data_IF_573152940321
#
_entry.id   IF_573152940321
#
_cell.length_a   1.000
_cell.length_b   1.000
_cell.length_c   1.000
_cell.angle_alpha   90.00
_cell.angle_beta   90.00
_cell.angle_gamma   90.00
#
_symmetry.space_group_name_H-M   'P 1'
#
loop_
_entity.id
_entity.type
_entity.pdbx_description
1 polymer ?
#
# COMPACT_ATOMS: atom_id res chain seq x y z
N UNK A 1 -12.30 30.72 45.18
CA UNK A 1 -12.08 31.26 44.10
C UNK A 1 -11.15 30.72 43.44
N UNK A 2 -11.24 30.21 41.85
CA UNK A 2 -9.76 29.29 40.99
C UNK A 2 -9.73 28.05 41.19
N UNK A 3 -10.31 27.08 40.71
CA UNK A 3 -9.47 26.22 39.98
C UNK A 3 -10.35 25.77 38.33
N UNK A 4 -10.54 26.27 37.46
CA UNK A 4 -10.71 25.92 36.68
C UNK A 4 -9.69 25.43 35.55
N UNK A 5 -8.64 25.43 35.48
CA UNK A 5 -7.89 25.27 34.42
C UNK A 5 -8.44 24.07 33.15
N UNK A 6 -8.94 23.84 32.71
CA UNK A 6 -9.08 23.14 31.35
C UNK A 6 -8.15 22.79 30.77
N UNK A 7 -7.15 21.82 30.57
CA UNK A 7 -5.98 21.98 29.65
C UNK A 7 -6.64 21.57 28.58
N UNK A 8 -7.43 22.47 27.74
CA UNK A 8 -7.21 22.27 26.26
C UNK A 8 -5.89 22.20 26.04
N UNK A 9 -5.57 21.22 25.47
CA UNK A 9 -4.61 20.68 25.00
C UNK A 9 -4.94 20.63 23.32
N UNK A 10 -5.50 21.81 22.76
CA UNK A 10 -5.85 21.43 21.85
C UNK A 10 -4.38 21.24 20.88
N UNK A 11 -4.27 20.14 20.11
CA UNK A 11 -3.26 19.77 19.35
C UNK A 11 -3.49 20.87 18.07
N UNK A 12 -1.54 21.38 17.85
CA UNK A 12 -1.68 22.22 17.13
C UNK A 12 -2.74 21.80 15.87
N UNK A 13 -3.41 22.41 14.73
CA UNK A 13 -4.22 22.01 13.92
C UNK A 13 -2.99 22.56 13.03
N UNK A 14 -2.16 21.72 11.70
CA UNK A 14 -2.01 22.46 10.71
C UNK A 14 -2.12 22.75 10.21
N UNK A 15 -1.16 24.10 9.99
CA UNK A 15 -2.15 24.84 8.46
C UNK A 15 -2.15 24.53 7.45
N UNK A 16 -3.37 25.06 6.73
CA UNK A 16 -4.17 24.12 5.34
C UNK A 16 -2.98 23.85 4.51
N UNK A 17 -1.42 25.35 4.71
CA UNK A 17 -0.60 24.94 4.01
C UNK A 17 0.35 24.13 4.06
N UNK A 18 0.74 23.42 5.44
CA UNK A 18 1.50 22.49 5.47
C UNK A 18 0.55 21.35 4.76
N UNK A 19 -0.46 21.27 5.55
CA UNK A 19 -1.13 19.95 4.72
C UNK A 19 -1.33 19.89 3.73
N UNK A 20 -1.37 20.61 2.63
CA UNK A 20 -1.22 20.74 0.91
C UNK A 20 -0.05 20.44 0.93
N UNK A 21 1.01 20.91 1.70
CA UNK A 21 2.03 20.17 1.41
C UNK A 21 2.71 19.09 1.08
N UNK A 22 1.89 18.36 2.43
CA UNK A 22 2.36 17.30 2.21
C UNK A 22 1.51 16.27 1.50
N UNK A 23 0.20 16.68 1.30
CA UNK A 23 -0.44 15.93 0.19
C UNK A 23 0.22 15.77 -0.78
N UNK A 24 0.98 16.98 -1.27
CA UNK A 24 1.44 17.14 -2.98
C UNK A 24 2.90 16.13 -2.82
N UNK A 25 3.51 16.34 -1.76
CA UNK A 25 4.85 15.83 -1.54
C UNK A 25 4.68 14.08 -1.90
N UNK A 26 3.57 14.29 -0.89
CA UNK A 26 2.97 12.03 -1.11
C UNK A 26 2.79 11.79 -1.84
N UNK A 27 1.78 12.05 -2.41
CA UNK A 27 1.40 11.69 -3.84
C UNK A 27 2.33 12.22 -5.14
N UNK A 28 3.28 12.53 -5.31
CA UNK A 28 4.22 12.97 -5.84
C UNK A 28 5.36 11.97 -5.88
N UNK A 29 5.70 11.64 -4.21
CA UNK A 29 6.53 10.73 -4.26
C UNK A 29 5.87 9.32 -4.38
N UNK A 30 4.99 9.10 -4.14
CA UNK A 30 3.99 8.05 -4.11
C UNK A 30 4.07 7.28 -5.83
N UNK A 31 3.88 8.51 -7.18
CA UNK A 31 3.48 8.66 -8.24
C UNK A 31 5.17 8.12 -8.65
N UNK A 32 6.25 8.66 -8.35
CA UNK A 32 7.33 8.26 -9.29
C UNK A 32 8.02 6.92 -8.35
N UNK A 33 7.29 6.53 -7.01
CA UNK A 33 8.03 5.33 -6.45
C UNK A 33 6.93 3.82 -7.22
N UNK A 34 5.97 4.18 -7.03
CA UNK A 34 5.54 3.65 -8.22
C UNK A 34 5.74 3.10 -9.79
N UNK A 35 5.92 4.34 -10.17
CA UNK A 35 6.46 3.89 -11.68
C UNK A 35 8.24 3.49 -11.44
N UNK A 36 8.79 3.52 -10.50
CA UNK A 36 10.25 2.60 -10.22
C UNK A 36 9.98 1.38 -9.97
N UNK A 37 8.67 1.50 -9.94
CA UNK A 37 8.46 -0.24 -8.86
C UNK A 37 8.17 -0.68 -10.13
N UNK A 38 6.96 -0.31 -11.29
CA UNK A 38 6.99 -0.99 -12.04
C UNK A 38 8.24 -1.34 -13.36
N UNK A 39 9.26 -0.32 -13.70
CA UNK A 39 10.97 -0.43 -13.89
C UNK A 39 11.40 -1.66 -13.36
N UNK A 40 11.40 -1.38 -12.04
CA UNK A 40 12.51 -2.94 -11.52
C UNK A 40 11.38 -4.05 -11.65
N UNK A 41 10.36 -4.24 -11.95
CA UNK A 41 9.44 -5.31 -12.12
C UNK A 41 9.69 -5.84 -13.29
N UNK A 42 9.44 -5.21 -14.67
CA UNK A 42 9.78 -5.06 -15.62
C UNK A 42 11.65 -5.38 -15.83
N UNK A 43 12.36 -5.10 -15.07
CA UNK A 43 13.96 -5.42 -15.43
C UNK A 43 13.75 -6.97 -14.69
N UNK A 44 13.12 -7.21 -13.17
CA UNK A 44 13.27 -7.93 -13.24
C UNK A 44 12.13 -9.61 -13.75
N UNK A 45 11.15 -9.09 -14.89
CA UNK A 45 10.50 -10.01 -15.80
C UNK A 45 11.35 -10.29 -16.67
N UNK A 46 12.20 -9.73 -17.38
CA UNK A 46 13.02 -9.91 -18.44
C UNK A 46 14.60 -10.14 -18.20
N UNK A 47 15.13 -10.24 -17.10
CA UNK A 47 16.24 -10.99 -16.50
C UNK A 47 15.65 -12.60 -15.75
N UNK A 48 14.49 -12.87 -15.95
CA UNK A 48 13.93 -13.83 -15.68
C UNK A 48 14.10 -14.97 -14.40
N UNK A 49 13.92 -13.88 -13.35
CA UNK A 49 14.30 -13.92 -12.15
C UNK A 49 13.86 -15.27 -11.42
N UNK A 50 14.03 -16.29 -11.03
CA UNK A 50 13.73 -17.67 -10.01
C UNK A 50 13.08 -16.68 -9.12
N UNK A 51 11.66 -17.38 -8.92
CA UNK A 51 10.79 -16.82 -7.92
C UNK A 51 11.07 -17.34 -6.24
N UNK A 52 12.37 -18.01 -5.86
CA UNK A 52 12.68 -17.68 -4.85
C UNK A 52 13.47 -16.40 -4.91
N UNK A 53 13.84 -16.02 -5.46
CA UNK A 53 14.78 -14.76 -5.34
C UNK A 53 13.67 -13.17 -5.19
N UNK A 54 12.21 -13.75 -5.92
CA UNK A 54 11.23 -13.01 -5.39
C UNK A 54 10.87 -12.61 -3.89
N UNK A 55 10.67 -14.11 -3.73
CA UNK A 55 10.49 -14.04 -2.18
C UNK A 55 11.64 -13.17 -1.09
N UNK A 56 13.07 -13.76 -1.66
CA UNK A 56 14.10 -13.05 -0.65
C UNK A 56 13.89 -11.30 -1.23
N UNK A 57 13.76 -10.98 -2.47
CA UNK A 57 13.31 -9.34 -2.14
C UNK A 57 11.87 -8.91 -1.34
N UNK A 58 11.36 -9.41 -1.24
CA UNK A 58 9.98 -8.82 -0.70
C UNK A 58 10.24 -9.04 0.90
N UNK A 59 11.42 -10.51 1.38
CA UNK A 59 11.43 -10.15 2.71
C UNK A 59 12.49 -9.38 2.76
N UNK A 60 13.39 -8.72 2.55
CA UNK A 60 14.47 -7.78 2.44
C UNK A 60 13.13 -6.66 2.28
N UNK A 61 12.67 -6.18 2.16
CA UNK A 61 11.99 -5.33 1.52
C UNK A 61 10.89 -4.71 2.91
N UNK A 62 10.44 -5.85 3.43
CA UNK A 62 9.79 -5.68 4.90
C UNK A 62 11.04 -5.47 6.18
N UNK A 63 12.46 -6.06 5.37
CA UNK A 63 13.04 -5.26 6.83
C UNK A 63 13.81 -3.85 6.38
N UNK A 64 13.62 -3.54 4.88
CA UNK A 64 14.06 -2.76 4.73
C UNK A 64 12.98 -0.98 5.51
N UNK A 65 11.67 -1.30 5.75
CA UNK A 65 10.36 -0.68 6.37
C UNK A 65 10.88 -0.32 7.35
N UNK A 66 11.92 -0.99 8.37
CA UNK A 66 11.87 -0.44 9.68
C UNK A 66 13.33 0.41 10.06
N UNK A 67 13.91 0.67 8.61
CA UNK A 67 14.80 1.85 8.01
C UNK A 67 14.11 2.80 7.50
N UNK A 68 13.78 2.67 6.74
CA UNK A 68 12.21 3.70 5.98
C UNK A 68 12.02 4.52 6.75
N UNK A 69 11.47 3.79 7.96
CA UNK A 69 10.78 4.47 9.25
C UNK A 69 11.65 5.24 10.04
N UNK A 70 12.50 4.83 10.22
CA UNK A 70 13.73 5.43 11.15
C UNK A 70 14.21 6.60 10.66
N UNK A 71 14.54 6.55 9.08
CA UNK A 71 14.88 7.53 8.85
C UNK A 71 14.06 8.64 7.73
N UNK A 72 12.50 8.43 8.06
CA UNK A 72 12.20 9.18 7.21
C UNK A 72 12.06 10.76 7.73
N UNK A 73 12.59 11.05 8.99
CA UNK A 73 12.82 12.19 9.33
C UNK A 73 14.29 13.05 8.58
N UNK A 74 15.06 12.27 8.14
CA UNK A 74 16.07 12.34 7.53
C UNK A 74 16.15 13.19 6.09
N UNK A 75 17.00 13.62 5.03
CA UNK A 75 17.22 13.93 4.24
C UNK A 75 17.01 12.38 3.26
N UNK A 76 17.85 11.60 3.53
CA UNK A 76 17.75 10.39 3.45
C UNK A 76 16.54 9.49 3.19
N UNK A 77 15.74 9.86 3.48
CA UNK A 77 14.70 9.31 3.75
C UNK A 77 14.07 8.69 1.98
N UNK A 78 14.05 9.47 1.26
CA UNK A 78 13.82 9.56 -0.39
C UNK A 78 14.80 8.44 -0.49
N UNK A 79 16.18 7.91 -0.77
CA UNK A 79 16.79 6.90 -0.59
C UNK A 79 16.15 5.84 -0.23
N UNK A 80 15.57 6.06 0.35
CA UNK A 80 15.16 4.35 1.40
C UNK A 80 13.76 4.04 0.88
N UNK A 81 12.87 5.18 0.54
CA UNK A 81 11.75 4.71 -0.13
C UNK A 81 12.46 3.89 -1.73
N UNK A 82 12.93 4.93 -2.13
CA UNK A 82 13.15 4.14 -3.43
C UNK A 82 13.81 2.82 -3.61
N UNK A 83 14.93 2.56 -2.65
CA UNK A 83 15.13 1.42 -2.57
C UNK A 83 14.55 0.02 -1.86
N UNK A 84 13.10 0.28 -1.34
CA UNK A 84 12.24 -0.44 -0.63
C UNK A 84 11.40 -0.72 -1.93
N UNK A 85 10.94 0.31 -2.46
CA UNK A 85 9.84 0.25 -3.72
C UNK A 85 10.79 -0.49 -4.71
N UNK A 86 11.77 -0.52 -5.08
CA UNK A 86 12.54 -0.95 -5.94
C UNK A 86 12.79 -2.37 -5.82
N UNK A 87 12.79 -2.63 -4.48
CA UNK A 87 13.01 -4.52 -4.12
C UNK A 87 11.95 -5.05 -4.22
N UNK A 88 10.71 -4.40 -3.82
CA UNK A 88 8.96 -4.75 -3.82
C UNK A 88 8.90 -4.91 -5.30
N UNK A 89 9.03 -3.71 -6.29
CA UNK A 89 9.21 -4.08 -7.48
C UNK A 89 9.47 -5.22 -8.29
N UNK A 90 10.83 -5.10 -7.79
CA UNK A 90 11.55 -6.38 -8.39
C UNK A 90 11.09 -8.08 -7.55
N UNK A 91 10.77 -7.78 -6.64
CA UNK A 91 10.14 -8.98 -6.07
C UNK A 91 8.76 -9.10 -6.29
N UNK A 92 7.99 -8.59 -7.16
CA UNK A 92 6.94 -8.56 -7.96
C UNK A 92 7.01 -9.52 -9.28
N UNK A 93 8.36 -8.93 -10.14
CA UNK A 93 8.08 -9.67 -11.42
C UNK A 93 8.28 -11.35 -11.39
N UNK A 94 8.85 -11.58 -10.67
CA UNK A 94 8.68 -12.91 -10.96
C UNK A 94 7.29 -13.73 -10.89
N UNK A 95 6.29 -12.89 -10.01
CA UNK A 95 4.90 -13.08 -9.97
C UNK A 95 4.48 -13.01 -11.15
N UNK A 96 4.51 -11.56 -11.58
CA UNK A 96 4.13 -11.15 -13.00
C UNK A 96 4.47 -11.97 -14.32
N UNK A 97 5.98 -12.90 -14.39
CA UNK A 97 5.94 -13.48 -14.98
C UNK A 97 5.01 -14.73 -15.11
N UNK A 98 4.92 -15.35 -13.61
CA UNK A 98 3.62 -16.79 -13.89
C UNK A 98 2.24 -16.37 -14.27
N UNK A 99 1.72 -15.01 -14.22
CA UNK A 99 0.88 -14.59 -14.37
C UNK A 99 0.87 -14.47 -16.09
N UNK A 100 1.43 -13.58 -16.50
CA UNK A 100 2.20 -13.73 -18.24
C UNK A 100 2.60 -14.70 -18.93
N UNK A 101 2.78 -16.06 -18.28
CA UNK A 101 2.85 -17.37 -18.94
C UNK A 101 1.49 -17.86 -19.28
N UNK A 102 0.21 -17.60 -18.57
CA UNK A 102 -1.55 -17.87 -18.63
C UNK A 102 -1.78 -17.48 -19.92
N UNK A 103 -2.59 -17.73 -20.76
CA UNK A 103 -3.21 -17.64 -22.06
C UNK A 103 -3.91 -16.16 -22.04
N UNK A 104 -4.48 -15.99 -21.11
CA UNK A 104 -4.94 -14.14 -20.80
C UNK A 104 -3.62 -13.16 -20.23
N UNK A 105 -2.57 -13.78 -19.93
CA UNK A 105 -1.68 -13.14 -18.90
C UNK A 105 -1.71 -11.70 -18.78
N UNK A 106 -1.45 -11.15 -20.29
CA UNK A 106 -0.92 -9.88 -19.67
C UNK A 106 -2.57 -8.68 -19.69
N UNK A 107 -3.43 -9.66 -20.43
CA UNK A 107 -4.64 -8.60 -20.21
C UNK A 107 -5.14 -8.74 -18.76
N UNK A 108 -4.77 -9.64 -17.95
CA UNK A 108 -5.20 -9.77 -16.68
C UNK A 108 -3.92 -9.01 -15.62
N UNK A 109 -3.09 -8.77 -15.81
CA UNK A 109 -1.87 -7.84 -15.47
C UNK A 109 -2.51 -6.08 -15.19
N UNK A 110 -2.96 -5.74 -16.95
CA UNK A 110 -3.55 -4.32 -17.42
C UNK A 110 -5.14 -4.30 -16.34
N UNK A 111 -5.76 -5.41 -16.33
CA UNK A 111 -7.04 -5.01 -15.79
C UNK A 111 -6.74 -4.97 -14.03
N UNK A 112 -5.80 -5.97 -13.39
CA UNK A 112 -5.66 -5.53 -11.80
C UNK A 112 -4.94 -4.29 -11.89
N UNK A 113 -4.00 -3.65 -13.01
CA UNK A 113 -3.60 -2.44 -12.73
C UNK A 113 -4.79 -1.56 -12.76
N UNK A 114 -5.52 -1.28 -13.64
CA UNK A 114 -6.77 -0.73 -14.16
C UNK A 114 -7.40 -0.72 -12.89
N UNK A 115 -8.00 -1.70 -12.24
CA UNK A 115 -8.79 -1.30 -11.69
C UNK A 115 -8.00 -1.10 -9.85
N UNK A 116 -7.06 -1.23 -10.02
CA UNK A 116 -6.31 -0.78 -8.92
C UNK A 116 -6.15 0.67 -8.91
N UNK A 117 -6.10 1.60 -9.76
CA UNK A 117 -6.03 2.84 -10.39
C UNK A 117 -7.22 3.26 -10.01
N UNK A 118 -8.20 2.42 -10.83
CA UNK A 118 -9.86 3.43 -10.21
C UNK A 118 -9.79 3.61 -8.54
N UNK A 119 -9.82 2.41 -8.21
CA UNK A 119 -10.09 2.29 -6.49
C UNK A 119 -8.87 2.94 -5.91
N UNK A 120 -7.96 3.13 -5.77
CA UNK A 120 -7.14 4.23 -5.94
C UNK A 120 -7.12 5.57 -5.76
N UNK A 121 -7.72 6.19 -6.85
CA UNK A 121 -7.97 7.45 -7.45
C UNK A 121 -9.36 8.16 -7.10
N UNK A 122 -10.32 6.80 -7.41
CA UNK A 122 -11.15 7.12 -7.08
C UNK A 122 -11.61 7.47 -5.21
N UNK A 123 -11.28 6.33 -4.22
CA UNK A 123 -11.05 6.25 -2.94
C UNK A 123 -10.42 7.84 -2.28
N UNK A 124 -8.87 7.51 -2.71
CA UNK A 124 -8.34 9.59 -2.63
C UNK A 124 -8.76 10.61 -2.92
N UNK A 125 -9.86 10.73 -4.45
CA UNK A 125 -10.80 12.00 -4.70
C UNK A 125 -11.80 11.94 -4.06
N UNK A 126 -12.67 10.54 -3.16
CA UNK A 126 -13.60 10.61 -2.23
C UNK A 126 -12.89 11.44 -0.85
N UNK A 127 -12.08 10.88 -0.52
CA UNK A 127 -11.37 11.56 0.94
C UNK A 127 -11.03 13.03 1.03
N UNK A 128 -10.33 13.17 -0.35
CA UNK A 128 -9.66 14.96 -0.61
C UNK A 128 -11.08 15.64 -0.56
N UNK A 129 -12.27 15.13 -1.24
CA UNK A 129 -13.19 16.17 -1.70
C UNK A 129 -13.99 16.21 -0.53
N UNK A 130 -13.85 15.30 0.10
CA UNK A 130 -15.35 15.28 1.33
C UNK A 130 -14.28 15.89 2.74
N UNK A 131 -13.28 15.28 2.60
CA UNK A 131 -12.86 16.16 3.84
C UNK A 131 -12.92 15.28 5.23
N UNK A 132 -13.73 14.32 5.12
CA UNK A 132 -14.05 13.38 6.16
C UNK A 132 -13.40 13.15 6.94
N UNK A 133 -13.10 13.01 8.61
CA UNK A 133 -12.60 12.30 9.07
C UNK A 133 -12.74 10.71 9.52
N UNK A 134 -11.57 10.10 8.96
CA UNK A 134 -11.81 8.40 8.78
C UNK A 134 -11.12 7.55 9.93
N UNK A 135 -10.21 8.34 11.25
CA UNK A 135 -9.52 8.02 12.12
C UNK A 135 -10.38 7.00 12.74
N UNK A 136 -11.68 7.01 12.88
CA UNK A 136 -12.70 6.03 13.46
C UNK A 136 -12.43 4.76 13.11
N UNK A 137 -11.87 4.10 11.60
CA UNK A 137 -11.84 3.07 11.20
C UNK A 137 -10.01 2.90 11.54
N UNK A 138 -9.79 2.83 12.15
CA UNK A 138 -7.89 2.35 12.21
C UNK A 138 -8.23 1.28 13.10
N UNK A 139 -8.56 0.97 13.96
CA UNK A 139 -9.13 -0.13 15.09
C UNK A 139 -9.44 -1.14 14.19
N UNK A 140 -10.31 -0.96 13.48
CA UNK A 140 -11.06 -1.92 12.66
C UNK A 140 -10.25 -2.66 11.18
N UNK A 141 -9.67 -1.56 10.60
CA UNK A 141 -8.31 -1.68 9.95
C UNK A 141 -7.67 -2.64 10.18
N UNK A 142 -6.98 -2.25 11.09
CA UNK A 142 -6.21 -3.53 11.97
C UNK A 142 -6.02 -4.56 12.29
N UNK A 143 -7.43 -4.68 12.75
CA UNK A 143 -8.18 -5.88 13.36
C UNK A 143 -8.24 -6.69 12.07
N UNK A 144 -8.53 -6.27 10.97
CA UNK A 144 -9.03 -6.82 9.38
C UNK A 144 -7.76 -7.24 9.24
N UNK A 145 -6.67 -6.45 9.46
CA UNK A 145 -5.28 -6.70 8.96
C UNK A 145 -4.91 -7.94 9.31
N UNK A 146 -4.52 -8.09 10.83
CA UNK A 146 -4.24 -8.88 11.50
C UNK A 146 -5.09 -10.51 11.13
N UNK A 147 -6.12 -10.38 10.73
CA UNK A 147 -7.67 -11.54 11.02
C UNK A 147 -6.76 -12.02 9.51
N UNK A 148 -6.32 -11.17 8.53
CA UNK A 148 -6.21 -11.60 7.37
C UNK A 148 -4.69 -12.56 6.85
N UNK A 149 -4.05 -11.89 7.98
CA UNK A 149 -2.52 -12.11 7.99
C UNK A 149 -2.77 -14.00 8.65
N UNK A 150 -3.34 -13.94 9.52
CA UNK A 150 -3.36 -14.84 10.49
C UNK A 150 -4.17 -16.25 9.24
N UNK A 151 -5.22 -15.80 8.93
CA UNK A 151 -5.93 -16.58 8.34
C UNK A 151 -5.45 -17.07 6.51
N UNK A 152 -4.47 -16.32 6.16
CA UNK A 152 -3.58 -16.36 5.28
C UNK A 152 -2.80 -17.42 5.56
N UNK A 153 -2.15 -17.35 6.90
CA UNK A 153 -0.97 -18.36 7.19
C UNK A 153 -1.89 -20.20 7.28
N UNK A 154 -3.08 -19.73 8.02
CA UNK A 154 -4.07 -21.41 7.79
C UNK A 154 -4.48 -21.82 6.74
N UNK A 155 -4.17 -20.47 5.79
CA UNK A 155 -4.71 -20.86 4.38
C UNK A 155 -3.60 -21.82 3.60
N UNK A 156 -2.04 -22.04 4.45
CA UNK A 156 -0.87 -22.42 3.23
C UNK A 156 -0.81 -23.77 4.09
N UNK A 157 -1.89 -24.37 4.88
CA UNK A 157 -1.81 -25.55 5.77
C UNK A 157 -3.32 -26.04 5.12
N UNK A 158 -4.14 -25.46 5.00
CA UNK A 158 -5.61 -26.11 4.81
C UNK A 158 -5.52 -25.72 3.12
N UNK A 159 -5.00 -25.28 2.32
CA UNK A 159 -4.90 -25.21 0.72
C UNK A 159 -6.58 -25.22 0.12
N UNK A 160 -7.34 -24.57 0.68
CA UNK A 160 -7.93 -24.29 -0.20
C UNK A 160 -8.80 -23.07 -0.98
N UNK A 161 -9.10 -23.40 -2.06
CA UNK A 161 -9.10 -22.16 -3.56
C UNK A 161 -10.39 -21.35 -2.83
N UNK A 162 -11.36 -21.68 -2.45
CA UNK A 162 -11.96 -20.99 -1.91
C UNK A 162 -11.74 -19.84 -1.02
N UNK A 163 -11.21 -20.57 0.53
CA UNK A 163 -10.09 -19.80 1.41
C UNK A 163 -9.42 -18.41 0.45
N UNK A 164 -8.44 -19.05 -0.39
CA UNK A 164 -7.72 -17.75 -1.06
C UNK A 164 -8.66 -17.06 -1.68
N UNK A 165 -9.74 -17.07 -2.69
CA UNK A 165 -10.46 -15.88 -3.02
C UNK A 165 -10.98 -15.43 -1.94
N UNK A 166 -11.43 -16.13 -1.02
CA UNK A 166 -12.16 -14.91 -0.04
C UNK A 166 -10.92 -14.40 0.71
N UNK A 167 -9.96 -14.46 1.29
CA UNK A 167 -8.78 -13.82 1.31
C UNK A 167 -8.15 -12.53 0.31
N UNK A 168 -8.46 -12.71 -0.43
CA UNK A 168 -8.14 -11.92 -1.67
C UNK A 168 -8.43 -10.81 -1.39
N UNK A 169 -10.03 -10.89 -1.82
CA UNK A 169 -11.31 -10.43 -1.61
C UNK A 169 -11.09 -9.59 -0.20
N UNK A 170 -10.99 -10.50 1.10
CA UNK A 170 -10.87 -9.44 1.63
C UNK A 170 -9.49 -8.00 2.04
N UNK A 171 -8.39 -8.41 1.78
CA UNK A 171 -7.66 -7.59 1.02
C UNK A 171 -7.83 -6.24 0.45
N UNK A 172 -8.42 -6.71 -0.46
CA UNK A 172 -8.75 -5.51 -1.68
C UNK A 172 -9.64 -4.89 -0.59
N UNK A 173 -10.58 -5.34 0.01
CA UNK A 173 -11.60 -4.41 0.66
C UNK A 173 -10.78 -3.57 1.97
N UNK A 174 -9.64 -4.26 2.47
CA UNK A 174 -8.94 -3.50 3.76
C UNK A 174 -8.13 -2.56 3.09
N UNK A 175 -7.13 -2.98 1.98
CA UNK A 175 -6.51 -2.07 1.23
C UNK A 175 -7.14 -0.80 1.00
N UNK A 176 -8.42 -0.81 0.49
CA UNK A 176 -9.65 0.38 -0.24
C UNK A 176 -9.67 1.22 1.05
N UNK A 177 -9.87 0.28 2.11
CA UNK A 177 -10.12 1.10 3.62
C UNK A 177 -8.85 1.91 4.01
N UNK A 178 -7.64 1.16 3.91
CA UNK A 178 -6.60 2.00 4.30
C UNK A 178 -6.12 3.09 3.08
N UNK A 179 -5.94 3.08 1.58
CA UNK A 179 -6.00 4.58 0.74
C UNK A 179 -6.35 5.46 1.84
N UNK A 180 -8.53 5.42 1.95
CA UNK A 180 -9.35 6.07 2.20
C UNK A 180 -8.72 6.40 3.84
N UNK A 181 -8.87 5.87 4.88
CA UNK A 181 -8.07 6.13 6.08
C UNK A 181 -6.59 6.81 5.93
N UNK A 182 -5.99 6.29 4.96
CA UNK A 182 -4.53 7.04 5.34
C UNK A 182 -4.38 8.55 4.41
N UNK A 183 -5.34 8.49 3.59
CA UNK A 183 -5.51 9.76 2.58
C UNK A 183 -6.07 10.96 3.54
N UNK A 184 -6.99 10.20 4.41
CA UNK A 184 -7.96 11.09 5.86
C UNK A 184 -6.72 12.01 6.09
N UNK A 185 -5.96 10.84 7.25
CA UNK A 185 -4.94 11.14 7.93
C UNK A 185 -4.06 12.25 7.77
N UNK A 186 -3.69 12.26 6.32
CA UNK A 186 -3.08 13.45 5.92
C UNK A 186 -3.79 14.51 5.58
N UNK A 187 -5.22 14.65 5.18
CA UNK A 187 -5.37 15.60 5.28
C UNK A 187 -6.22 16.38 6.21
N UNK A 188 -6.52 15.84 7.55
CA UNK A 188 -6.79 15.99 9.05
C UNK A 188 -5.25 16.08 9.70
N UNK A 189 -4.04 16.14 9.04
CA UNK A 189 -2.83 16.50 9.68
C UNK A 189 -2.84 15.24 10.78
N UNK A 190 -3.03 14.49 10.50
CA UNK A 190 -2.92 12.79 11.45
C UNK A 190 -1.60 12.59 10.78
N UNK A 191 -0.81 12.86 9.86
CA UNK A 191 0.35 12.58 9.08
C UNK A 191 1.37 13.59 8.59
N UNK A 192 1.94 14.42 9.62
CA UNK A 192 3.03 15.50 9.04
C UNK A 192 4.19 14.61 8.15
N UNK A 193 4.56 13.44 7.80
CA UNK A 193 5.20 12.88 6.88
C UNK A 193 5.26 12.72 5.42
N UNK A 194 5.67 12.92 4.71
CA UNK A 194 4.69 12.58 3.44
C UNK A 194 5.92 11.28 2.60
N UNK A 195 6.81 11.14 3.47
CA UNK A 195 7.91 9.79 3.15
C UNK A 195 6.96 8.25 4.18
N UNK A 196 5.96 9.16 4.97
CA UNK A 196 5.43 7.74 6.02
C UNK A 196 3.96 7.74 5.29
N UNK A 197 3.66 8.50 5.15
CA UNK A 197 2.15 8.67 4.21
C UNK A 197 2.61 7.72 3.05
N UNK A 198 3.56 8.05 2.18
CA UNK A 198 4.09 7.73 1.06
C UNK A 198 4.37 5.77 0.91
N UNK A 199 4.76 5.80 2.07
CA UNK A 199 5.08 4.13 2.33
C UNK A 199 3.58 3.27 2.48
N UNK A 200 2.72 3.99 3.25
CA UNK A 200 1.60 3.23 3.86
C UNK A 200 0.70 3.41 2.46
N UNK A 201 0.21 4.52 1.60
CA UNK A 201 0.03 4.04 0.74
C UNK A 201 0.58 3.36 -0.65
N UNK A 202 1.53 3.25 -1.02
CA UNK A 202 2.44 2.14 -1.34
C UNK A 202 2.34 0.80 -0.78
N UNK A 203 2.24 0.26 0.05
CA UNK A 203 1.71 -0.73 0.76
C UNK A 203 0.39 -0.87 0.23
N UNK A 204 -0.67 -0.22 0.66
CA UNK A 204 -1.51 -0.47 -0.38
C UNK A 204 -1.74 -0.48 -1.36
N UNK A 205 -2.06 0.37 -2.22
CA UNK A 205 -1.59 0.80 -3.57
C UNK A 205 -1.42 -1.03 -4.34
N UNK A 206 0.43 -1.71 -3.86
CA UNK A 206 0.49 -2.62 -3.82
C UNK A 206 0.11 -4.21 -3.88
N UNK A 207 -0.41 -4.02 -2.10
CA UNK A 207 -1.30 -5.35 -1.83
C UNK A 207 -2.30 -5.01 -2.25
N UNK A 208 -3.42 -4.24 -3.00
CA UNK A 208 -4.45 -4.17 -3.46
C UNK A 208 -4.06 -4.78 -4.98
N UNK A 209 -3.21 -4.45 -5.95
CA UNK A 209 -2.90 -4.67 -7.19
C UNK A 209 -2.67 -6.55 -6.87
N UNK A 210 -1.70 -6.66 -6.11
CA UNK A 210 -1.19 -8.43 -5.95
C UNK A 210 -2.58 -9.29 -5.76
N UNK A 211 -3.68 -8.46 -4.88
CA UNK A 211 -4.56 -9.05 -4.44
C UNK A 211 -5.95 -9.06 -5.47
N UNK A 212 -5.98 -8.60 -6.27
CA UNK A 212 -6.38 -7.70 -7.79
C UNK A 212 -6.30 -8.96 -8.58
N UNK A 213 -4.95 -9.11 -8.82
CA UNK A 213 -4.47 -9.55 -9.82
C UNK A 213 -4.45 -11.54 -9.69
N UNK A 214 -4.26 -11.66 -8.44
CA UNK A 214 -4.61 -13.04 -7.37
C UNK A 214 -5.87 -13.83 -7.90
N UNK A 215 -6.61 -12.63 -7.77
CA UNK A 215 -8.72 -13.19 -7.76
C UNK A 215 -9.01 -13.12 -9.88
N UNK A 216 -8.69 -11.95 -10.56
CA UNK A 216 -8.64 -12.05 -11.84
C UNK A 216 -8.39 -13.62 -12.40
N UNK A 217 -6.98 -14.24 -11.99
CA UNK A 217 -6.16 -14.95 -12.46
C UNK A 217 -6.97 -16.31 -11.87
N UNK A 218 -7.18 -16.39 -10.43
CA UNK A 218 -8.00 -17.77 -10.18
C UNK A 218 -9.55 -17.87 -10.44
N UNK A 219 -10.18 -16.78 -11.29
CA UNK A 219 -11.35 -16.82 -11.94
C UNK A 219 -11.30 -16.97 -13.46
N UNK A 220 -10.10 -17.13 -14.01
CA UNK A 220 -9.69 -17.17 -15.43
C UNK A 220 -9.42 -18.55 -15.37
N UNK A 221 -9.14 -19.37 -14.40
CA UNK A 221 -8.47 -21.15 -14.02
C UNK A 221 -9.62 -21.47 -14.40
#
# INVERSE_FOLDING_TARGET
MAFNQSYNTAKPVMSTIETNKVLKNTYFLLAMTLAFSAVTAGISMALQLPYFMGIVFTLVSFGLLFVVNKKADTASGVFWVFAFTGLMGAGLGPLLNHYAAMPNGPMLIMQALGSTALIFFGLSAYALNTKKDFSFMGGFLTVGLIVVIVASIVNIFVGSSLMFMVLNAAVVLIMSGLILFDTSRIINGGETNYIRATVSLYLSVYNLFTSLLALLGASDD
#
